data_IF_752708627587
#
_entry.id   IF_752708627587
#
_cell.length_a   1.000
_cell.length_b   1.000
_cell.length_c   1.000
_cell.angle_alpha   90.00
_cell.angle_beta   90.00
_cell.angle_gamma   90.00
#
_symmetry.space_group_name_H-M   'P 1'
#
loop_
_entity.id
_entity.type
_entity.pdbx_description
1 polymer ?
#
# COMPACT_ATOMS: atom_id res chain seq x y z
N UNK A 1 10.12 -5.69 -11.75
CA UNK A 1 8.88 -5.70 -11.42
C UNK A 1 7.61 -5.05 -12.26
N UNK A 2 7.70 -4.04 -12.40
CA UNK A 2 6.41 -3.57 -14.07
C UNK A 2 7.14 -4.25 -15.40
N UNK A 3 8.84 -3.97 -15.40
CA UNK A 3 9.17 -4.17 -16.60
C UNK A 3 9.07 -6.00 -16.88
N UNK A 4 9.33 -6.54 -15.42
CA UNK A 4 9.06 -8.09 -15.82
C UNK A 4 7.58 -8.28 -16.08
N UNK A 5 6.73 -7.98 -15.53
CA UNK A 5 5.44 -8.24 -16.32
C UNK A 5 5.09 -7.78 -17.41
N UNK A 6 5.86 -6.74 -17.96
CA UNK A 6 5.71 -6.26 -19.82
C UNK A 6 6.21 -7.41 -20.37
N UNK A 7 7.68 -7.84 -19.79
CA UNK A 7 8.25 -8.92 -20.52
C UNK A 7 7.32 -10.69 -20.38
N UNK A 8 7.20 -10.42 -19.29
CA UNK A 8 5.72 -11.53 -19.18
C UNK A 8 4.84 -11.79 -20.21
N UNK A 9 4.12 -10.64 -20.33
CA UNK A 9 2.94 -10.07 -21.24
C UNK A 9 3.96 -10.31 -22.63
N UNK A 10 4.97 -10.10 -22.93
CA UNK A 10 5.34 -10.14 -23.70
C UNK A 10 5.55 -11.80 -24.29
N UNK A 11 5.95 -12.60 -23.55
CA UNK A 11 6.49 -13.96 -23.28
C UNK A 11 5.30 -14.51 -23.57
N UNK A 12 3.82 -14.42 -23.47
CA UNK A 12 2.67 -15.21 -23.66
C UNK A 12 1.79 -14.58 -24.75
N UNK A 13 2.79 -13.68 -25.42
CA UNK A 13 2.26 -12.68 -26.72
C UNK A 13 0.93 -11.77 -26.35
N UNK A 14 0.58 -11.83 -24.97
CA UNK A 14 -0.47 -10.90 -24.54
C UNK A 14 -0.26 -9.13 -24.88
N UNK A 15 -1.08 -8.83 -26.39
CA UNK A 15 -0.77 -7.18 -26.97
C UNK A 15 -1.27 -6.30 -25.63
N UNK A 16 -2.81 -6.71 -25.08
CA UNK A 16 -3.21 -6.10 -24.27
C UNK A 16 -4.29 -6.32 -23.49
N UNK A 17 -3.90 -5.80 -21.91
CA UNK A 17 -4.45 -6.26 -20.61
C UNK A 17 -5.58 -5.93 -19.46
N UNK A 18 -6.55 -6.27 -19.35
CA UNK A 18 -6.86 -5.23 -18.39
C UNK A 18 -5.91 -5.62 -16.98
N UNK A 19 -5.57 -4.46 -16.31
CA UNK A 19 -4.66 -4.60 -15.02
C UNK A 19 -5.51 -4.25 -14.05
N UNK A 20 -5.48 -5.12 -13.30
CA UNK A 20 -5.25 -4.81 -11.91
C UNK A 20 -4.16 -5.24 -10.58
N UNK A 21 -3.86 -4.88 -9.79
CA UNK A 21 -2.96 -5.13 -8.80
C UNK A 21 -3.70 -3.93 -7.28
N UNK A 22 -3.26 -5.13 -6.46
CA UNK A 22 -3.26 -4.70 -4.86
C UNK A 22 -2.16 -4.52 -3.75
N UNK A 23 -2.36 -3.43 -3.11
CA UNK A 23 -1.39 -3.02 -2.60
C UNK A 23 -0.10 -2.83 -3.35
N UNK A 24 1.13 -3.23 -3.22
CA UNK A 24 2.35 -3.18 -3.83
C UNK A 24 2.25 -3.69 -5.41
N UNK A 25 1.23 -4.66 -5.56
CA UNK A 25 0.57 -4.70 -6.83
C UNK A 25 0.08 -3.82 -7.75
N UNK A 26 -0.36 -2.62 -6.85
CA UNK A 26 -1.42 -1.30 -7.81
C UNK A 26 0.20 -0.79 -7.72
N UNK A 27 1.34 -0.29 -6.82
CA UNK A 27 2.29 0.43 -7.69
C UNK A 27 2.94 0.00 -8.85
N UNK A 28 2.76 -1.95 -8.63
CA UNK A 28 3.83 -2.34 -10.28
C UNK A 28 2.93 -1.83 -11.29
N UNK A 29 1.36 -2.07 -11.15
CA UNK A 29 0.56 -2.04 -12.31
C UNK A 29 0.37 -0.24 -12.63
N UNK A 30 0.45 0.65 -11.43
CA UNK A 30 0.71 1.82 -12.14
C UNK A 30 1.54 2.09 -12.49
N UNK A 31 2.91 1.58 -12.68
CA UNK A 31 4.62 1.58 -13.47
C UNK A 31 4.44 0.82 -15.00
N UNK A 32 3.52 -0.12 -15.10
CA UNK A 32 3.59 -0.90 -16.37
C UNK A 32 2.66 -0.22 -16.72
N UNK A 33 1.39 0.57 -16.35
CA UNK A 33 0.91 1.44 -17.59
C UNK A 33 1.28 2.62 -17.79
N UNK A 34 1.97 3.27 -17.09
CA UNK A 34 3.15 4.66 -17.14
C UNK A 34 4.03 4.06 -18.58
N UNK A 35 4.79 3.39 -18.03
CA UNK A 35 5.74 2.57 -19.31
C UNK A 35 5.26 2.48 -20.38
N UNK A 36 4.09 1.44 -20.53
CA UNK A 36 3.24 1.22 -21.65
C UNK A 36 2.11 0.85 -21.50
N UNK A 37 1.23 2.38 -21.45
CA UNK A 37 0.28 2.40 -21.55
C UNK A 37 -0.54 1.92 -22.79
N UNK A 38 -0.10 1.77 -24.06
CA UNK A 38 -0.48 1.20 -25.17
C UNK A 38 -0.81 -0.45 -24.77
N UNK A 39 -0.44 -1.04 -23.82
CA UNK A 39 -0.68 -2.49 -23.51
C UNK A 39 -1.48 -2.66 -22.27
N UNK A 40 -2.65 -1.55 -22.18
CA UNK A 40 -3.11 -1.26 -20.56
C UNK A 40 -5.05 -1.22 -21.13
N UNK A 41 -5.70 -1.87 -21.24
CA UNK A 41 -7.09 -2.29 -21.52
C UNK A 41 -7.55 -0.97 -20.83
N UNK A 42 -7.40 -1.29 -18.99
CA UNK A 42 -8.16 -0.44 -17.81
C UNK A 42 -7.74 -0.95 -16.73
N UNK A 43 -7.67 0.00 -15.91
CA UNK A 43 -6.06 -0.38 -14.78
C UNK A 43 -7.77 -0.11 -13.19
N UNK A 44 -7.25 -1.12 -12.74
CA UNK A 44 -7.50 -1.33 -11.29
C UNK A 44 -6.18 -1.21 -10.05
N UNK A 45 -6.44 -0.34 -9.35
CA UNK A 45 -5.77 0.05 -7.97
C UNK A 45 -6.34 -0.28 -6.69
N UNK A 46 -6.39 -1.22 -6.24
CA UNK A 46 -6.80 -1.25 -4.83
C UNK A 46 -5.91 -1.57 -3.85
N UNK A 47 -6.35 -0.72 -3.01
CA UNK A 47 -6.05 -0.41 -1.38
C UNK A 47 -4.58 0.12 -1.81
N UNK A 48 -4.35 1.32 -2.51
CA UNK A 48 -2.96 1.66 -2.44
C UNK A 48 -2.93 3.28 -2.61
N UNK A 49 -1.26 3.75 -2.32
CA UNK A 49 -1.46 4.81 -2.40
C UNK A 49 -0.71 5.80 -3.80
N UNK A 50 -0.40 7.10 -3.66
CA UNK A 50 0.59 7.53 -5.16
C UNK A 50 1.83 7.65 -4.62
N UNK A 51 2.25 7.06 -3.50
CA UNK A 51 3.76 6.82 -3.17
C UNK A 51 4.18 7.88 -2.17
N UNK A 52 5.75 8.02 -1.74
CA UNK A 52 6.21 9.30 -1.72
C UNK A 52 6.11 8.87 0.09
N UNK A 53 5.93 10.53 0.84
CA UNK A 53 5.18 10.23 2.48
C UNK A 53 4.21 9.60 2.28
N UNK A 54 3.23 9.36 1.34
CA UNK A 54 2.07 8.74 1.71
C UNK A 54 2.18 6.78 1.98
N UNK A 55 3.49 6.53 2.02
CA UNK A 55 3.64 4.93 2.21
C UNK A 55 3.81 5.16 3.19
N UNK A 56 4.33 6.05 4.00
CA UNK A 56 4.50 6.15 5.54
C UNK A 56 3.26 5.50 6.43
N UNK A 57 3.07 4.62 6.98
CA UNK A 57 1.94 4.11 7.71
C UNK A 57 1.40 5.35 8.65
N UNK A 58 0.14 5.29 8.99
CA UNK A 58 -0.41 6.13 10.38
C UNK A 58 0.26 6.09 11.52
N UNK A 59 0.89 7.13 11.79
CA UNK A 59 1.40 6.89 13.22
C UNK A 59 0.51 7.07 14.55
N UNK A 60 0.37 5.60 14.91
CA UNK A 60 -0.75 5.69 15.94
C UNK A 60 -0.25 4.63 17.14
N UNK A 61 -1.10 4.32 18.36
CA UNK A 61 -0.40 3.01 18.90
C UNK A 61 -1.00 1.92 18.28
N UNK A 62 -1.68 1.56 17.45
CA UNK A 62 -2.41 0.30 16.93
C UNK A 62 -1.22 0.42 15.91
N UNK A 63 -0.95 0.91 14.89
CA UNK A 63 -0.16 0.59 13.62
C UNK A 63 1.63 0.23 14.63
N UNK A 64 2.00 1.36 15.57
CA UNK A 64 2.75 0.68 15.99
C UNK A 64 3.05 -0.53 16.36
N UNK A 65 1.90 -1.08 17.80
CA UNK A 65 1.81 -2.48 18.04
C UNK A 65 1.43 -3.47 16.82
N UNK A 66 1.69 -2.93 15.74
CA UNK A 66 1.20 -4.04 14.88
C UNK A 66 2.43 -4.56 13.94
N UNK A 67 3.52 -3.12 13.57
CA UNK A 67 4.80 -3.19 13.36
C UNK A 67 5.82 -3.59 14.37
N UNK A 68 5.85 -3.49 15.65
CA UNK A 68 6.19 -4.20 16.77
C UNK A 68 5.60 -5.81 16.75
N UNK A 69 4.92 -6.40 16.50
CA UNK A 69 4.63 -7.54 16.54
C UNK A 69 5.10 -8.21 14.93
N UNK A 70 5.02 -7.78 14.56
CA UNK A 70 5.32 -7.99 13.06
C UNK A 70 6.67 -8.18 12.82
N UNK A 71 7.49 -7.47 13.84
CA UNK A 71 8.88 -7.15 13.71
C UNK A 71 9.40 -8.91 14.98
N UNK A 72 8.97 -8.88 15.62
CA UNK A 72 8.65 -10.55 16.47
C UNK A 72 8.43 -11.31 16.37
N UNK A 73 8.04 -11.70 15.22
CA UNK A 73 6.55 -12.97 14.94
C UNK A 73 8.21 -13.65 14.35
N UNK A 74 8.56 -14.73 14.47
CA UNK A 74 9.55 -15.79 13.90
C UNK A 74 9.45 -16.90 13.57
N UNK A 75 7.53 -17.33 14.03
CA UNK A 75 7.49 -18.02 13.76
C UNK A 75 6.32 -18.27 12.55
N UNK A 76 5.58 -19.18 11.52
CA UNK A 76 3.91 -18.84 11.00
C UNK A 76 3.05 -18.68 12.08
N UNK A 77 2.91 -19.57 13.21
CA UNK A 77 1.80 -19.30 13.77
C UNK A 77 1.67 -17.93 14.44
N UNK A 78 3.15 -17.11 14.55
CA UNK A 78 3.07 -15.87 14.88
C UNK A 78 2.81 -14.72 14.01
N UNK A 79 3.02 -15.13 12.88
CA UNK A 79 3.38 -14.40 11.75
C UNK A 79 1.61 -14.44 11.35
N UNK A 80 1.03 -15.64 11.10
CA UNK A 80 -0.45 -15.35 10.61
C UNK A 80 -1.21 -14.67 11.54
N UNK A 81 -1.11 -14.72 12.79
CA UNK A 81 -1.54 -13.90 14.02
C UNK A 81 -1.41 -12.29 13.48
N UNK A 82 -0.53 -11.75 13.40
CA UNK A 82 -0.62 -10.37 12.87
C UNK A 82 -0.51 -9.93 11.45
N UNK A 83 -0.61 -10.80 10.79
CA UNK A 83 -0.87 -10.63 8.90
C UNK A 83 -2.36 -10.78 8.94
N UNK A 84 -3.35 -11.15 9.97
CA UNK A 84 -4.56 -11.31 9.51
C UNK A 84 -5.65 -9.94 10.06
N UNK A 85 -4.54 -9.79 11.33
CA UNK A 85 -5.47 -8.17 12.09
C UNK A 85 -4.53 -6.77 11.63
N UNK A 86 -3.34 -7.35 10.49
CA UNK A 86 -3.35 -6.23 9.48
C UNK A 86 -3.96 -6.27 8.14
N UNK A 87 -4.33 -7.74 7.26
CA UNK A 87 -5.12 -7.91 6.32
C UNK A 87 -6.95 -7.44 6.21
N UNK A 88 -7.36 -7.89 7.60
CA UNK A 88 -8.92 -7.57 7.66
C UNK A 88 -9.40 -6.67 8.85
N UNK A 89 -10.39 -6.46 8.65
CA UNK A 89 -11.48 -6.11 9.69
C UNK A 89 -12.33 -7.24 11.06
N UNK A 90 -11.52 -6.28 12.43
CA UNK A 90 -12.38 -7.63 13.44
C UNK A 90 -13.83 -8.02 13.27
N UNK A 91 -14.28 -7.08 13.00
CA UNK A 91 -16.02 -7.67 12.46
C UNK A 91 -15.81 -8.83 11.82
N UNK A 92 -14.90 -8.48 10.44
CA UNK A 92 -14.91 -9.99 9.06
C UNK A 92 -14.35 -10.91 10.08
N UNK A 93 -13.27 -10.72 11.08
CA UNK A 93 -12.69 -11.86 11.54
C UNK A 93 -13.40 -12.98 12.69
N UNK A 94 -14.28 -12.20 13.43
CA UNK A 94 -15.22 -12.62 14.29
C UNK A 94 -16.67 -13.11 13.88
N UNK A 95 -16.48 -13.33 12.92
CA UNK A 95 -17.85 -13.37 12.43
C UNK A 95 -17.81 -15.24 12.03
N UNK A 96 -18.64 -15.44 12.53
CA UNK A 96 -18.98 -17.26 12.72
C UNK A 96 -19.11 -17.99 11.03
N UNK A 97 -18.65 -18.71 10.36
CA UNK A 97 -18.68 -19.21 9.61
C UNK A 97 -18.57 -20.83 9.74
N UNK A 98 -20.22 -21.40 9.92
CA UNK A 98 -20.11 -22.77 10.10
C UNK A 98 -20.45 -23.22 11.85
N UNK A 99 -18.83 -23.88 12.15
CA UNK A 99 -18.73 -24.11 13.64
C UNK A 99 -17.28 -23.58 14.30
N UNK A 100 -17.04 -22.35 13.24
CA UNK A 100 -15.70 -21.75 13.57
C UNK A 100 -16.20 -20.13 13.46
N UNK A 101 -15.42 -19.31 14.32
CA UNK A 101 -15.28 -18.06 13.61
C UNK A 101 -13.91 -18.11 12.06
N UNK A 102 -14.13 -17.14 11.07
CA UNK A 102 -13.31 -16.89 10.17
C UNK A 102 -12.11 -16.73 10.65
N UNK A 103 -11.27 -15.97 11.89
CA UNK A 103 -10.06 -15.71 11.94
C UNK A 103 -9.98 -17.04 12.27
N UNK A 104 -9.82 -18.29 12.99
CA UNK A 104 -9.20 -19.91 13.46
C UNK A 104 -9.58 -20.33 11.68
N UNK A 105 -10.38 -20.38 11.00
CA UNK A 105 -9.87 -20.84 9.84
C UNK A 105 -9.12 -20.29 8.89
N UNK A 106 -8.96 -19.14 8.68
CA UNK A 106 -8.01 -18.02 8.08
C UNK A 106 -6.62 -18.11 8.91
N UNK A 107 -6.61 -18.38 9.86
CA UNK A 107 -5.26 -18.31 10.60
C UNK A 107 -5.21 -19.95 10.43
N UNK A 108 -5.54 -20.88 10.48
CA UNK A 108 -4.90 -22.44 9.93
C UNK A 108 -4.56 -22.61 8.35
N UNK A 109 -5.22 -21.53 7.70
CA UNK A 109 -4.67 -21.10 6.30
C UNK A 109 -3.74 -20.66 5.98
N UNK A 110 -3.48 -19.59 7.28
CA UNK A 110 -2.48 -18.91 7.04
C UNK A 110 -0.46 -19.57 7.79
N UNK A 111 -1.12 -20.34 8.90
CA UNK A 111 0.06 -20.70 9.34
C UNK A 111 0.37 -22.71 8.10
N UNK A 112 -0.58 -23.34 7.47
CA UNK A 112 -0.34 -23.79 6.23
C UNK A 112 0.52 -23.18 5.33
N UNK A 113 -0.09 -22.31 4.77
CA UNK A 113 0.44 -21.90 3.40
C UNK A 113 2.28 -21.01 3.85
N UNK A 114 2.32 -20.58 5.05
CA UNK A 114 3.58 -20.09 5.55
C UNK A 114 4.41 -21.58 5.68
N UNK A 115 3.95 -22.70 6.29
CA UNK A 115 4.75 -23.53 6.82
C UNK A 115 5.20 -24.31 5.40
N UNK A 116 4.49 -24.56 4.40
CA UNK A 116 5.18 -25.10 3.15
C UNK A 116 5.52 -24.30 2.49
N UNK A 117 5.70 -23.19 2.11
CA UNK A 117 5.93 -22.30 0.96
C UNK A 117 7.13 -21.82 1.74
N UNK A 118 7.41 -21.85 2.96
CA UNK A 118 8.65 -21.03 3.83
C UNK A 118 8.16 -19.76 4.06
N UNK A 119 8.90 -19.13 4.89
CA UNK A 119 8.90 -17.72 5.35
C UNK A 119 10.18 -17.17 3.85
N UNK A 120 8.93 -15.56 3.67
CA UNK A 120 10.15 -15.13 2.73
C UNK A 120 11.61 -14.53 2.73
N UNK A 121 12.33 -15.08 2.47
CA UNK A 121 13.67 -14.46 2.62
C UNK A 121 13.94 -13.20 2.44
N UNK A 122 14.82 -12.86 3.86
CA UNK A 122 15.47 -11.75 4.29
C UNK A 122 15.76 -10.85 3.61
N UNK A 123 16.16 -11.09 1.97
CA UNK A 123 16.56 -9.61 1.13
C UNK A 123 15.40 -9.94 0.37
N UNK A 124 14.69 -11.12 -0.07
CA UNK A 124 13.00 -10.73 -0.82
C UNK A 124 12.24 -9.37 -0.26
N UNK A 125 12.20 -9.84 1.39
CA UNK A 125 11.18 -9.06 2.10
C UNK A 125 12.11 -7.52 2.56
N UNK A 126 13.25 -7.38 2.62
CA UNK A 126 13.79 -5.70 2.59
C UNK A 126 13.78 -5.18 1.52
N UNK A 127 13.97 -5.98 0.65
CA UNK A 127 13.62 -5.72 -0.72
C UNK A 127 12.66 -5.03 -1.27
N UNK A 128 11.62 -5.75 -1.35
CA UNK A 128 9.93 -5.46 -1.12
C UNK A 128 9.56 -3.94 -0.24
N UNK A 129 10.36 -4.41 1.10
CA UNK A 129 9.51 -2.99 1.91
C UNK A 129 9.79 -2.04 1.40
N UNK A 130 11.56 -1.50 0.75
CA UNK A 130 12.48 -0.39 0.31
C UNK A 130 11.64 0.30 -1.09
N UNK A 131 11.14 -0.72 -1.99
CA UNK A 131 10.26 -0.94 -2.80
C UNK A 131 9.40 -0.31 -3.00
N UNK A 132 7.97 -0.63 -1.78
CA UNK A 132 7.05 0.11 -1.46
C UNK A 132 6.96 1.40 -0.95
N UNK A 133 8.46 1.82 0.01
CA UNK A 133 8.51 2.83 0.82
C UNK A 133 9.16 4.04 0.11
N UNK A 134 9.83 3.65 -0.90
CA UNK A 134 10.44 4.66 -2.14
C UNK A 134 9.54 4.44 -3.49
N UNK A 135 8.34 4.28 -3.70
CA UNK A 135 7.64 4.26 -4.79
C UNK A 135 6.86 5.61 -4.62
N UNK A 136 7.15 6.34 -5.69
CA UNK A 136 6.72 7.37 -6.29
C UNK A 136 5.90 7.25 -7.45
N UNK A 137 5.02 7.94 -7.72
CA UNK A 137 4.69 8.24 -9.13
C UNK A 137 4.61 9.58 -9.16
N UNK A 138 5.45 9.98 -10.03
CA UNK A 138 6.06 11.48 -10.93
C UNK A 138 4.76 11.99 -11.62
N UNK A 139 4.73 13.14 -11.57
CA UNK A 139 4.10 13.97 -12.36
C UNK A 139 4.00 13.75 -14.11
N UNK A 140 5.27 13.55 -14.59
CA UNK A 140 5.16 13.06 -16.12
C UNK A 140 4.57 11.26 -16.11
N UNK A 141 4.69 10.91 -15.15
CA UNK A 141 3.75 9.27 -15.02
C UNK A 141 2.69 9.56 -15.00
N UNK A 142 1.54 9.97 -13.98
CA UNK A 142 0.57 10.21 -13.89
C UNK A 142 -0.19 10.79 -15.36
N UNK A 143 0.72 11.66 -16.00
CA UNK A 143 -0.04 12.82 -16.89
C UNK A 143 -0.02 11.69 -18.17
N UNK A 144 0.64 10.80 -18.34
CA UNK A 144 0.69 9.80 -19.10
C UNK A 144 0.02 8.92 -19.13
N UNK A 145 -0.44 8.49 -17.81
CA UNK A 145 -2.09 7.57 -17.38
C UNK A 145 -3.15 8.00 -17.57
N UNK A 146 -3.31 9.45 -17.64
CA UNK A 146 -4.03 10.14 -17.90
C UNK A 146 -4.30 10.11 -19.09
N UNK A 147 -3.38 10.40 -20.33
CA UNK A 147 -3.42 10.59 -21.23
C UNK A 147 -3.69 9.61 -22.36
N UNK A 148 -3.92 8.61 -21.67
CA UNK A 148 -3.13 7.19 -22.44
C UNK A 148 -5.18 6.51 -22.45
N UNK A 149 -6.32 6.86 -22.47
CA UNK A 149 -7.56 6.62 -22.78
C UNK A 149 -8.16 5.70 -22.21
N UNK A 150 -7.61 4.68 -21.12
CA UNK A 150 -7.93 3.84 -20.99
C UNK A 150 -9.29 4.46 -19.43
N UNK A 151 -10.12 3.42 -18.99
CA UNK A 151 -10.75 3.91 -17.67
C UNK A 151 -10.02 3.18 -17.11
N UNK A 152 -10.21 3.73 -14.90
CA UNK A 152 -9.01 3.87 -13.75
C UNK A 152 -9.98 3.37 -13.01
N UNK A 153 -10.26 2.19 -12.09
CA UNK A 153 -10.92 2.19 -11.18
C UNK A 153 -10.02 2.39 -9.93
N UNK A 154 -10.26 2.63 -8.85
CA UNK A 154 -9.54 2.42 -7.41
C UNK A 154 -9.94 2.36 -6.54
N UNK A 155 -10.41 1.33 -5.94
CA UNK A 155 -11.02 0.67 -4.68
C UNK A 155 -10.40 0.57 -3.81
N UNK A 156 -10.86 0.83 -2.54
CA UNK A 156 -10.00 1.48 -1.41
C UNK A 156 -10.87 0.62 0.11
N UNK A 157 -10.49 -0.07 0.54
CA UNK A 157 -11.39 -0.01 2.43
C UNK A 157 -10.85 0.80 3.54
N UNK A 158 -11.93 1.02 3.84
CA UNK A 158 -12.38 2.77 4.82
C UNK A 158 -11.35 1.97 6.37
N UNK A 159 -11.50 0.71 6.23
CA UNK A 159 -10.52 0.22 7.92
C UNK A 159 -9.54 0.10 7.53
N UNK A 160 -8.75 0.29 6.04
CA UNK A 160 -6.92 0.29 5.93
C UNK A 160 -5.73 0.43 6.80
N UNK A 161 -5.76 -0.34 7.93
CA UNK A 161 -4.56 -0.01 8.39
C UNK A 161 -2.99 0.43 8.24
N UNK A 162 -3.17 -0.25 6.88
CA UNK A 162 -1.72 0.08 6.14
C UNK A 162 -1.52 1.42 5.68
N UNK A 163 -2.88 1.28 4.74
CA UNK A 163 -2.76 2.58 3.57
C UNK A 163 -4.08 3.32 3.65
N UNK A 164 -3.77 4.47 4.18
CA UNK A 164 -4.83 5.68 4.40
C UNK A 164 -5.39 5.71 3.49
N UNK A 165 -6.76 5.58 3.49
CA UNK A 165 -8.13 6.05 2.31
C UNK A 165 -7.70 7.32 1.95
N UNK A 166 -7.57 8.47 3.08
CA UNK A 166 -7.52 9.62 1.91
C UNK A 166 -6.66 9.92 1.41
N UNK A 167 -5.07 8.94 1.23
CA UNK A 167 -4.10 8.89 -0.02
C UNK A 167 -4.82 8.74 -1.29
N UNK A 168 -5.73 7.59 -0.86
CA UNK A 168 -6.69 6.69 -2.24
C UNK A 168 -7.29 7.43 -2.94
N UNK A 169 -7.65 8.58 -2.34
CA UNK A 169 -9.02 9.54 -2.58
C UNK A 169 -7.77 10.67 -3.50
N UNK A 170 -6.68 11.14 -2.75
CA UNK A 170 -6.01 12.05 -3.57
C UNK A 170 -5.42 11.38 -5.05
N UNK A 171 -5.06 10.32 -4.95
CA UNK A 171 -4.40 9.53 -6.18
C UNK A 171 -5.79 9.22 -7.10
N UNK A 172 -6.66 8.79 -6.56
CA UNK A 172 -8.31 8.85 -7.91
C UNK A 172 -8.12 10.35 -7.83
N UNK A 173 -8.25 11.55 -7.59
CA UNK A 173 -8.13 13.07 -8.05
C UNK A 173 -7.25 13.13 -8.86
N UNK A 174 -5.81 12.97 -8.97
CA UNK A 174 -4.89 13.17 -9.77
C UNK A 174 -4.64 12.57 -11.20
N UNK A 175 -5.71 11.57 -10.78
CA UNK A 175 -6.29 10.39 -12.33
C UNK A 175 -7.22 10.98 -12.95
N UNK A 176 -8.01 12.02 -12.37
CA UNK A 176 -8.68 12.52 -13.00
C UNK A 176 -8.46 13.17 -14.51
N UNK A 177 -9.22 12.91 -15.59
CA UNK A 177 -10.99 12.43 -15.45
C UNK A 177 -10.80 10.90 -15.58
N UNK A 178 -9.74 10.02 -16.25
CA UNK A 178 -10.35 8.78 -15.76
C UNK A 178 -10.40 8.19 -15.30
N UNK A 179 -10.68 8.34 -13.77
CA UNK A 179 -10.60 7.62 -12.21
C UNK A 179 -12.52 7.57 -11.82
N UNK A 180 -12.67 6.48 -11.75
CA UNK A 180 -13.69 6.14 -10.55
C UNK A 180 -13.23 6.01 -8.75
N UNK A 181 -13.96 6.42 -8.36
CA UNK A 181 -13.13 5.91 -6.85
C UNK A 181 -14.30 4.84 -6.10
N UNK A 182 -14.11 4.00 -5.55
CA UNK A 182 -14.62 2.84 -4.76
C UNK A 182 -14.31 2.73 -3.38
N UNK A 183 -15.38 3.21 -2.62
CA UNK A 183 -14.71 3.10 -1.03
C UNK A 183 -16.16 2.19 -0.51
N UNK A 184 -15.00 1.13 -0.19
CA UNK A 184 -15.73 -0.22 0.56
C UNK A 184 -15.81 -0.35 2.51
N UNK A 185 -16.05 -1.28 2.57
CA UNK A 185 -16.67 -1.45 4.38
C UNK A 185 -15.42 -2.62 4.30
N UNK A 186 -14.34 -2.50 4.53
CA UNK A 186 -13.38 -3.33 4.79
C UNK A 186 -12.01 -3.04 5.07
N UNK A 187 -10.67 -3.73 5.53
CA UNK A 187 -9.62 -3.73 5.80
C UNK A 187 -8.34 -3.64 4.14
N UNK A 188 -7.36 -3.94 4.79
CA UNK A 188 -6.46 -3.68 3.83
C UNK A 188 -6.55 -4.74 2.31
N UNK A 189 -7.25 -6.12 2.35
CA UNK A 189 -7.97 -7.40 2.00
C UNK A 189 -9.07 -7.07 1.78
N UNK A 190 -9.44 -5.76 0.94
CA UNK A 190 -10.90 -5.91 0.99
C UNK A 190 -11.92 -6.25 -0.61
N UNK A 191 -10.61 -6.96 -1.31
CA UNK A 191 -11.03 -7.87 -2.26
C UNK A 191 -11.63 -9.29 -1.71
N UNK A 192 -11.24 -9.78 -0.26
CA UNK A 192 -11.10 -10.60 0.21
C UNK A 192 -13.21 -10.61 1.47
N UNK A 193 -12.60 -9.47 2.21
CA UNK A 193 -13.93 -8.75 2.70
C UNK A 193 -15.22 -8.72 1.87
N UNK A 194 -15.34 -7.79 0.58
CA UNK A 194 -16.09 -7.83 -0.33
C UNK A 194 -15.72 -7.99 -1.53
N UNK A 195 -15.89 -9.70 -1.95
CA UNK A 195 -15.52 -9.97 -2.61
C UNK A 195 -16.76 -9.86 -4.02
N UNK A 196 -18.08 -9.82 -3.91
CA UNK A 196 -18.92 -9.31 -4.58
C UNK A 196 -19.03 -8.10 -5.09
N UNK A 197 -18.91 -7.12 -4.55
CA UNK A 197 -18.61 -5.63 -4.33
C UNK A 197 -16.91 -5.63 -5.30
N UNK A 198 -16.23 -5.81 -4.79
CA UNK A 198 -15.26 -5.57 -6.00
C UNK A 198 -15.29 -6.33 -7.51
N UNK A 199 -15.65 -7.46 -7.31
CA UNK A 199 -15.75 -8.08 -8.88
C UNK A 199 -16.75 -7.40 -9.35
N UNK A 200 -17.99 -6.60 -8.77
CA UNK A 200 -19.38 -6.15 -9.58
C UNK A 200 -18.26 -4.70 -10.16
N UNK A 201 -17.67 -3.91 -9.17
CA UNK A 201 -17.07 -3.28 -9.95
C UNK A 201 -15.86 -3.28 -10.81
N UNK A 202 -15.12 -3.95 -10.90
CA UNK A 202 -13.86 -4.64 -11.87
C UNK A 202 -15.17 -4.86 -13.26
N UNK A 203 -15.53 -5.90 -13.05
CA UNK A 203 -16.72 -6.14 -14.31
C UNK A 203 -17.31 -5.19 -15.20
N UNK A 204 -17.72 -3.96 -14.20
CA UNK A 204 -18.33 -2.77 -14.64
C UNK A 204 -17.24 -1.84 -15.49
N UNK A 205 -16.17 -1.85 -14.70
CA UNK A 205 -14.39 -1.49 -15.77
C UNK A 205 -14.40 -2.29 -16.85
N UNK A 206 -14.37 -3.17 -17.15
CA UNK A 206 -14.04 -4.09 -18.13
C UNK A 206 -14.95 -3.92 -18.93
N UNK A 207 -16.55 -3.99 -18.70
CA UNK A 207 -17.77 -3.51 -19.88
C UNK A 207 -17.37 -2.35 -20.40
N UNK A 208 -17.37 -1.32 -19.90
CA UNK A 208 -17.28 -0.04 -19.96
C UNK A 208 -15.95 -0.03 -20.82
N UNK A 209 -14.67 -0.16 -20.18
CA UNK A 209 -14.06 -0.45 -21.17
C UNK A 209 -13.72 -0.72 -22.77
N UNK A 210 -14.71 -1.65 -23.10
CA UNK A 210 -14.95 -2.48 -24.42
C UNK A 210 -15.91 -1.58 -24.99
N UNK A 211 -16.65 -0.98 -23.95
CA UNK A 211 -18.31 -0.16 -24.81
C UNK A 211 -17.48 1.40 -25.46
N UNK A 212 -16.55 1.96 -25.33
CA UNK A 212 -15.69 3.21 -25.55
C UNK A 212 -16.65 4.20 -24.46
N UNK A 213 -16.58 3.58 -23.21
CA UNK A 213 -17.42 4.63 -22.23
C UNK A 213 -15.97 5.97 -22.14
N UNK A 214 -17.01 7.19 -22.08
CA UNK A 214 -16.45 8.65 -21.88
C UNK A 214 -15.58 8.53 -20.02
N UNK A 215 -14.33 8.94 -20.45
CA UNK A 215 -13.51 9.23 -19.02
C UNK A 215 -14.66 10.24 -18.21
N UNK A 216 -15.12 11.27 -18.60
CA UNK A 216 -16.37 11.66 -17.88
C UNK A 216 -17.61 11.27 -17.50
N UNK A 217 -18.07 10.28 -18.37
CA UNK A 217 -18.78 9.54 -17.86
C UNK A 217 -18.76 8.55 -16.51
N UNK A 218 -17.05 8.05 -16.89
CA UNK A 218 -16.64 7.01 -15.80
C UNK A 218 -16.59 7.27 -14.34
N UNK A 219 -15.90 8.70 -14.27
CA UNK A 219 -15.58 9.12 -13.36
C UNK A 219 -17.06 9.21 -12.51
N UNK A 220 -16.59 9.19 -11.28
CA UNK A 220 -17.86 9.88 -9.88
C UNK A 220 -17.10 10.61 -9.02
N UNK A 221 -15.58 11.38 -8.94
CA UNK A 221 -15.40 12.29 -8.56
C UNK A 221 -15.57 13.53 -9.09
N UNK A 222 -15.88 14.53 -8.09
CA UNK A 222 -16.27 16.04 -8.42
C UNK A 222 -15.35 16.71 -9.35
N UNK A 223 -16.01 17.10 -10.30
CA UNK A 223 -15.48 17.56 -11.53
C UNK A 223 -14.75 18.87 -10.48
N UNK A 224 -13.35 19.48 -11.16
CA UNK A 224 -12.47 20.36 -10.44
C UNK A 224 -13.57 21.58 -11.66
N UNK A 225 -14.32 22.32 -10.77
CA UNK A 225 -14.72 24.01 -11.10
C UNK A 225 -14.06 24.52 -11.53
N UNK A 226 -13.62 25.24 -12.85
CA UNK A 226 -12.77 26.49 -12.75
C UNK A 226 -12.77 28.04 -12.26
N UNK A 227 -14.52 27.48 -10.90
CA UNK A 227 -14.94 28.71 -10.14
C UNK A 227 -13.79 29.14 -8.91
N UNK A 228 -12.71 28.76 -9.14
CA UNK A 228 -11.83 28.93 -7.85
C UNK A 228 -11.76 30.52 -8.25
N UNK A 229 -11.89 31.29 -9.08
CA UNK A 229 -11.53 32.17 -9.61
C UNK A 229 -12.91 33.35 -9.80
N UNK A 230 -13.71 33.01 -9.26
CA UNK A 230 -15.09 33.85 -8.89
C UNK A 230 -15.73 34.05 -7.08
N UNK A 231 -14.96 33.03 -6.29
CA UNK A 231 -15.36 32.98 -5.15
C UNK A 231 -14.18 33.76 -4.31
N UNK A 232 -14.32 35.61 -4.50
CA UNK A 232 -13.70 36.39 -3.73
C UNK A 232 -15.03 36.24 -2.43
N UNK A 233 -13.72 36.21 -1.27
CA UNK A 233 -14.27 36.44 0.28
C UNK A 233 -14.35 35.05 1.41
N UNK A 234 -13.13 34.62 1.47
CA UNK A 234 -13.03 33.92 2.80
C UNK A 234 -11.90 33.86 2.99
N UNK A 235 -11.14 34.96 3.62
CA UNK A 235 -9.64 35.30 3.60
C UNK A 235 -9.00 34.18 5.14
N UNK A 236 -9.76 33.68 6.12
CA UNK A 236 -9.79 32.91 7.49
C UNK A 236 -9.03 31.78 6.96
N UNK A 237 -10.32 31.12 6.31
CA UNK A 237 -9.96 29.66 6.15
C UNK A 237 -8.96 28.78 5.29
N UNK A 238 -8.65 29.50 3.96
CA UNK A 238 -7.54 29.44 3.18
C UNK A 238 -6.15 30.00 3.99
N UNK A 239 -5.94 30.74 4.90
CA UNK A 239 -4.76 31.45 6.42
C UNK A 239 -4.55 30.28 6.97
N UNK A 240 -5.55 29.37 7.69
CA UNK A 240 -5.45 28.26 8.61
C UNK A 240 -5.06 27.15 7.80
N UNK A 241 -5.26 26.58 6.69
CA UNK A 241 -4.69 25.89 5.77
C UNK A 241 -3.48 25.91 5.72
N UNK A 242 -2.84 26.92 4.85
CA UNK A 242 -1.62 27.57 4.68
C UNK A 242 -1.05 27.52 6.00
N UNK A 243 -1.32 27.46 7.09
CA UNK A 243 -0.80 27.69 8.11
C UNK A 243 -0.39 25.98 8.80
N UNK A 244 -1.34 25.09 8.26
CA UNK A 244 -1.37 23.83 8.66
C UNK A 244 -0.32 22.72 8.23
N UNK A 245 -0.19 23.68 6.75
CA UNK A 245 0.87 22.77 5.56
C UNK A 245 2.70 23.12 5.85
N UNK A 246 2.68 24.91 6.45
CA UNK A 246 3.61 25.00 6.80
C UNK A 246 3.88 24.43 8.47
N UNK A 247 3.18 24.06 8.79
CA UNK A 247 3.14 23.54 10.53
C UNK A 247 3.64 21.93 9.80
N UNK A 248 3.11 21.24 9.00
CA UNK A 248 2.79 20.00 8.82
C UNK A 248 4.48 19.54 7.84
N UNK A 249 4.87 20.12 7.39
CA UNK A 249 6.64 20.97 6.98
C UNK A 249 7.69 21.07 7.39
N UNK A 250 7.33 22.01 8.46
CA UNK A 250 7.97 21.56 9.82
C UNK A 250 8.39 20.73 10.73
N UNK A 251 7.56 20.23 10.59
CA UNK A 251 7.26 18.74 11.54
C UNK A 251 7.89 17.88 10.84
N UNK A 252 8.01 17.67 9.52
CA UNK A 252 8.38 16.65 8.56
C UNK A 252 9.71 16.95 8.79
N UNK A 253 10.15 17.82 8.49
CA UNK A 253 11.67 18.05 9.16
C UNK A 253 11.90 17.55 10.23
N UNK A 254 11.49 18.19 11.43
CA UNK A 254 11.85 18.08 12.44
C UNK A 254 11.89 16.47 12.67
N UNK A 255 11.06 15.66 11.97
CA UNK A 255 10.97 14.01 12.54
C UNK A 255 11.69 13.75 11.39
N UNK A 256 12.27 14.22 10.23
CA UNK A 256 13.36 13.98 9.66
C UNK A 256 15.08 14.13 10.49
N UNK A 257 15.05 15.15 11.03
CA UNK A 257 16.18 15.41 11.82
C UNK A 257 16.45 14.18 12.94
N UNK A 258 15.23 13.87 13.71
CA UNK A 258 14.70 12.69 14.81
C UNK A 258 15.61 11.59 14.49
N UNK A 259 15.05 10.96 13.12
CA UNK A 259 15.24 10.02 12.20
C UNK A 259 16.69 9.41 12.30
N UNK A 260 17.11 10.52 11.56
CA UNK A 260 18.65 11.02 11.25
C UNK A 260 19.35 10.61 12.76
N UNK A 261 18.87 11.27 13.66
CA UNK A 261 19.60 11.22 15.02
C UNK A 261 19.53 9.61 15.90
N UNK A 262 18.13 9.00 15.69
CA UNK A 262 17.94 7.85 16.08
C UNK A 262 18.79 6.86 15.35
N UNK A 263 18.84 6.49 13.60
CA UNK A 263 19.65 6.01 13.60
C UNK A 263 21.17 5.76 13.52
N UNK A 264 21.69 7.46 13.90
CA UNK A 264 23.09 7.44 14.58
C UNK A 264 23.04 7.09 15.73
N UNK A 265 22.36 7.16 16.56
CA UNK A 265 22.37 6.39 17.94
C UNK A 265 21.81 4.67 17.97
N UNK A 266 21.32 4.33 16.96
CA UNK A 266 21.02 3.12 17.08
C UNK A 266 22.58 2.23 16.38
N UNK A 267 22.77 2.89 15.30
CA UNK A 267 24.30 2.48 14.70
C UNK A 267 25.79 2.06 15.91
N UNK A 268 25.52 3.39 16.96
CA UNK A 268 26.64 3.98 17.72
C UNK A 268 25.80 2.45 18.90
N UNK A 269 24.94 2.26 19.07
CA UNK A 269 24.82 0.81 19.79
C UNK A 269 25.05 -0.10 19.67
N UNK A 270 24.68 -0.55 18.46
CA UNK A 270 25.07 -1.67 17.47
C UNK A 270 26.47 -1.94 17.31
N UNK A 271 27.39 -0.93 17.28
CA UNK A 271 28.90 -0.83 17.63
C UNK A 271 29.29 -1.38 19.00
N UNK A 272 28.51 -0.91 19.81
CA UNK A 272 29.32 -0.92 20.86
C UNK A 272 28.65 -2.28 21.65
N UNK A 273 27.43 -2.68 21.12
CA UNK A 273 27.32 -3.79 21.39
C UNK A 273 28.28 -5.31 20.91
N UNK A 274 28.40 -5.15 19.38
CA UNK A 274 29.70 -5.70 18.87
C UNK A 274 30.96 -5.83 19.40
N UNK A 275 31.36 -4.37 20.33
CA UNK A 275 32.34 -4.31 20.99
C UNK A 275 32.58 -5.31 22.64
N UNK A 276 31.41 -5.24 22.63
CA UNK A 276 30.63 -5.95 23.95
C UNK A 276 30.78 -7.26 23.69
N UNK A 277 30.99 -7.97 22.44
CA UNK A 277 30.83 -9.23 22.32
C UNK A 277 31.93 -9.85 21.79
N UNK A 278 32.72 -9.37 21.83
CA UNK A 278 34.46 -9.45 21.38
C UNK A 278 35.03 -9.40 22.80
N UNK A 279 34.75 -8.60 23.40
CA UNK A 279 35.12 -8.32 25.06
C UNK A 279 34.94 -10.06 26.07
N UNK A 280 33.78 -10.59 25.19
CA UNK A 280 33.99 -12.09 26.51
C UNK A 280 34.85 -12.72 26.28
N UNK A 281 35.81 -12.86 27.24
CA UNK A 281 36.57 -13.95 27.71
C UNK A 281 36.21 -15.57 27.09
N UNK A 282 37.36 -15.78 27.11
CA UNK A 282 37.11 -17.20 26.65
C UNK A 282 37.84 -18.23 27.95
N UNK A 283 36.95 -19.09 28.79
CA UNK A 283 37.40 -19.50 29.97
C UNK A 283 38.05 -20.60 29.09
N UNK A 284 38.81 -20.57 29.76
CA UNK A 284 40.41 -21.24 29.44
C UNK A 284 39.98 -22.45 30.46
N UNK A 285 39.32 -23.83 30.31
CA UNK A 285 39.48 -24.99 31.22
C UNK A 285 40.67 -25.58 31.45
N UNK A 286 41.19 -24.93 32.79
CA UNK A 286 42.60 -25.95 33.39
C UNK A 286 41.92 -27.32 33.62
N UNK A 287 42.61 -28.32 32.84
CA UNK A 287 42.78 -30.08 32.92
C UNK A 287 43.96 -30.14 34.06
N UNK A 288 43.17 -30.33 35.49
CA UNK A 288 44.03 -30.99 36.55
C UNK A 288 45.08 -32.35 35.89
N UNK A 289 46.31 -32.17 36.45
CA UNK A 289 47.16 -33.10 37.25
C UNK A 289 48.13 -33.12 38.45
#
# INVERSE_FOLDING_TARGET
MAKDALALMDHLGWRKAHVFGHSMGSMIASKLAAIAPERVASLALLNTTGGGYQCIPKIDWQTISLACRFLRARTPEQRAGVDLDVHYTREYLDEIVGSNTRRQMLYQEYVKGLSSCGMQSRHGYEGQLNACWTHKLTQKELDRIRSSGFLILVIHGRDDVVAQLYHARRLAEKLQPAAKLVELHGGHLVSHERTAEVNMSLMEMIKASKSNTDQGEWSNLPKKSDDLLLAGSDSRLAKRECNIIVIYNLLGKLQLILLFFFGVFYIILEHARRVLRVLKPVRVSATSL
#
